data_IF_124365577628
#
_entry.id   IF_124365577628
#
_cell.length_a   1.000
_cell.length_b   1.000
_cell.length_c   1.000
_cell.angle_alpha   90.00
_cell.angle_beta   90.00
_cell.angle_gamma   90.00
#
_symmetry.space_group_name_H-M   'P 1'
#
loop_
_entity.id
_entity.type
_entity.pdbx_description
1 polymer ?
#
# COMPACT_ATOMS: atom_id res chain seq x y z
N UNK A 1 0.80 12.19 33.62
CA UNK A 1 -0.80 12.30 33.19
C UNK A 1 -1.11 11.50 32.86
N UNK A 2 -2.19 10.40 33.50
CA UNK A 2 -2.64 9.27 32.99
C UNK A 2 -3.91 9.50 32.10
N UNK A 3 -3.13 8.25 31.16
CA UNK A 3 -4.13 8.30 29.90
C UNK A 3 -3.79 9.54 28.80
N UNK A 4 -2.57 9.56 28.15
CA UNK A 4 -2.39 10.26 27.15
C UNK A 4 -3.32 9.21 26.06
N UNK A 5 -3.83 9.67 25.08
CA UNK A 5 -4.71 8.65 24.08
C UNK A 5 -3.70 8.86 22.85
N UNK A 6 -3.13 7.31 22.28
CA UNK A 6 -2.23 7.02 21.51
C UNK A 6 -2.86 6.69 20.68
N UNK A 7 -2.74 7.38 19.13
CA UNK A 7 -3.88 7.07 18.23
C UNK A 7 -2.72 5.96 17.15
N UNK A 8 -3.13 5.03 16.52
CA UNK A 8 -2.57 3.65 15.97
C UNK A 8 -2.72 3.83 14.72
N UNK A 9 -1.84 4.14 13.43
CA UNK A 9 -2.31 3.95 11.82
C UNK A 9 -1.68 3.01 11.68
N UNK A 10 -2.62 2.65 10.38
CA UNK A 10 -2.13 0.87 9.50
C UNK A 10 -1.96 1.62 8.59
N UNK A 11 -0.97 1.87 7.85
CA UNK A 11 -0.53 2.20 6.40
C UNK A 11 -0.53 1.01 5.25
N UNK A 12 -1.11 0.60 4.36
CA UNK A 12 -0.89 -0.35 3.47
C UNK A 12 -0.79 -0.05 1.98
N UNK A 13 0.62 0.16 1.65
CA UNK A 13 0.99 0.57 0.41
C UNK A 13 0.19 -0.56 -1.12
N UNK A 14 0.00 0.19 -1.88
CA UNK A 14 -0.51 -0.27 -3.35
C UNK A 14 0.63 -1.07 -3.89
N UNK A 15 0.23 -1.82 -4.82
CA UNK A 15 1.61 -2.77 -5.52
C UNK A 15 0.75 -4.26 -5.83
N UNK A 16 -0.11 -4.36 -6.29
CA UNK A 16 -1.02 -5.62 -6.87
C UNK A 16 -1.14 -6.50 -6.43
N UNK A 17 -0.46 -8.02 -7.29
CA UNK A 17 -0.27 -9.42 -6.22
C UNK A 17 0.65 -8.84 -5.06
N UNK A 18 1.82 -8.11 -5.11
CA UNK A 18 2.46 -7.87 -3.88
C UNK A 18 2.49 -7.72 -2.76
N UNK A 19 0.81 -7.55 -2.43
CA UNK A 19 0.15 -6.84 -1.29
C UNK A 19 -0.08 -8.31 -0.54
N UNK A 20 0.47 -9.31 -1.10
CA UNK A 20 0.41 -10.69 0.09
C UNK A 20 1.99 -10.67 0.80
N UNK A 21 2.86 -9.94 0.43
CA UNK A 21 4.18 -9.38 1.59
C UNK A 21 3.27 -8.41 2.55
N UNK A 22 2.50 -7.57 2.55
CA UNK A 22 1.58 -7.29 3.97
C UNK A 22 1.32 -8.42 4.82
N UNK A 23 0.32 -9.16 3.93
CA UNK A 23 -0.38 -10.20 4.71
C UNK A 23 0.78 -11.14 5.61
N UNK A 24 1.63 -11.55 4.94
CA UNK A 24 2.11 -12.90 5.27
C UNK A 24 3.08 -11.72 6.80
N UNK A 25 3.74 -10.57 6.51
CA UNK A 25 4.52 -9.51 7.42
C UNK A 25 2.81 -9.71 8.98
N UNK A 26 2.20 -9.13 8.19
CA UNK A 26 1.08 -9.09 9.68
C UNK A 26 1.08 -10.39 10.59
N UNK A 27 1.04 -11.15 9.68
CA UNK A 27 1.00 -12.83 10.20
C UNK A 27 1.39 -13.16 11.48
N UNK A 28 2.91 -12.51 10.90
CA UNK A 28 3.81 -12.61 11.80
C UNK A 28 4.36 -12.38 13.06
N UNK A 29 4.13 -10.87 12.89
CA UNK A 29 3.74 -9.75 14.00
C UNK A 29 3.26 -10.38 14.92
N UNK A 30 1.58 -10.11 14.49
CA UNK A 30 0.76 -11.18 15.29
C UNK A 30 1.02 -12.54 16.06
N UNK A 31 1.36 -13.16 15.48
CA UNK A 31 2.44 -14.77 15.62
C UNK A 31 2.85 -14.23 17.04
N UNK A 32 4.37 -13.56 16.84
CA UNK A 32 5.15 -13.08 17.63
C UNK A 32 4.84 -12.12 18.73
N UNK A 33 4.17 -11.29 18.47
CA UNK A 33 3.38 -10.26 19.29
C UNK A 33 2.38 -10.51 20.28
N UNK A 34 1.75 -11.19 19.76
CA UNK A 34 -0.06 -12.03 20.25
C UNK A 34 -0.15 -12.99 20.64
N UNK A 35 0.89 -14.02 20.24
CA UNK A 35 0.44 -15.63 20.05
C UNK A 35 -0.84 -15.98 19.71
N UNK A 36 -0.73 -14.84 18.13
CA UNK A 36 -1.74 -15.10 17.57
C UNK A 36 -1.53 -15.36 16.03
N UNK A 37 -1.11 -16.83 15.65
CA UNK A 37 -0.23 -16.74 14.29
C UNK A 37 -1.55 -17.16 12.40
N UNK A 38 -2.71 -17.19 13.04
CA UNK A 38 -3.83 -17.02 11.65
C UNK A 38 -4.69 -16.21 12.65
N UNK A 39 -4.44 -14.61 12.70
CA UNK A 39 -5.57 -14.03 13.24
C UNK A 39 -6.40 -13.68 12.33
N UNK A 40 -7.89 -13.36 12.91
CA UNK A 40 -8.94 -13.09 12.05
C UNK A 40 -8.83 -11.20 11.67
N UNK A 41 -9.44 -10.70 10.31
CA UNK A 41 -9.05 -9.07 10.00
C UNK A 41 -9.40 -8.28 11.16
N UNK A 42 -10.89 -8.93 12.10
CA UNK A 42 -11.23 -7.82 13.12
C UNK A 42 -9.74 -7.43 14.24
N UNK A 43 -9.66 -9.27 14.29
CA UNK A 43 -8.55 -9.18 15.47
C UNK A 43 -6.99 -7.90 15.36
N UNK A 44 -6.79 -8.00 13.92
CA UNK A 44 -5.98 -7.05 13.42
C UNK A 44 -6.24 -5.51 13.47
N UNK A 45 -7.35 -5.39 12.89
CA UNK A 45 -7.86 -3.76 13.10
C UNK A 45 -8.16 -3.54 14.39
N UNK A 46 -8.41 -4.58 14.99
CA UNK A 46 -8.67 -3.72 16.54
C UNK A 46 -8.10 -3.45 17.68
N UNK A 47 -6.09 -3.32 16.50
CA UNK A 47 -5.19 -2.54 17.55
C UNK A 47 -4.98 -1.32 16.68
N UNK A 48 -5.81 -0.68 15.62
CA UNK A 48 -5.34 0.34 14.98
C UNK A 48 -6.59 1.04 14.98
N UNK A 49 -6.67 2.55 14.98
CA UNK A 49 -7.41 3.17 14.94
C UNK A 49 -7.54 4.37 13.65
N UNK A 50 -6.83 3.88 12.45
CA UNK A 50 -6.84 3.94 11.43
C UNK A 50 -6.25 3.15 10.54
N UNK A 51 -6.83 2.58 9.64
CA UNK A 51 -6.25 2.30 8.25
C UNK A 51 -6.36 2.90 7.13
N UNK A 52 -5.30 3.27 6.62
CA UNK A 52 -5.11 3.93 5.34
C UNK A 52 -4.23 2.87 4.43
N UNK A 53 -5.42 2.58 2.85
CA UNK A 53 -4.93 2.00 2.37
C UNK A 53 -4.97 2.34 0.73
N UNK A 54 -4.32 1.87 0.07
CA UNK A 54 -4.18 1.93 -1.86
C UNK A 54 -3.96 0.84 -2.49
N UNK A 55 -4.80 0.57 -3.56
CA UNK A 55 -4.73 -0.78 -4.49
C UNK A 55 -4.35 -1.58 -3.63
N UNK A 56 -3.48 -2.69 -3.90
CA UNK A 56 -3.58 -4.47 -3.58
C UNK A 56 -3.22 -4.12 -2.16
N UNK A 57 -2.75 -3.49 -1.54
CA UNK A 57 -3.28 -3.08 0.05
C UNK A 57 -5.05 -2.25 0.22
N UNK A 58 -5.44 -1.93 -0.15
CA UNK A 58 -7.00 -1.54 0.00
C UNK A 58 -7.42 -2.92 -0.40
N UNK A 59 -7.34 -3.77 -1.13
CA UNK A 59 -8.06 -5.23 -0.88
C UNK A 59 -7.72 -5.65 0.22
N UNK A 60 -6.42 -5.72 0.91
CA UNK A 60 -6.02 -6.15 1.83
C UNK A 60 -6.45 -5.87 2.99
N UNK A 61 -7.05 -4.31 3.27
CA UNK A 61 -7.56 -3.93 4.28
C UNK A 61 -9.25 -4.05 4.52
N UNK A 62 -9.86 -4.47 2.63
CA UNK A 62 -10.77 -4.97 2.60
C UNK A 62 -11.55 -6.20 3.40
N UNK A 63 -10.53 -7.28 3.11
CA UNK A 63 -10.53 -8.23 3.32
C UNK A 63 -10.38 -8.51 4.75
N UNK A 64 -9.29 -8.17 5.84
CA UNK A 64 -9.75 -7.76 6.67
C UNK A 64 -10.97 -7.18 7.67
N UNK A 65 -11.78 -6.04 6.67
CA UNK A 65 -12.88 -5.84 7.24
C UNK A 65 -14.17 -6.82 6.93
N UNK A 66 -13.90 -7.61 5.80
CA UNK A 66 -14.55 -8.98 5.89
C UNK A 66 -14.92 -10.11 6.73
N UNK A 67 -13.79 -10.02 7.88
CA UNK A 67 -13.04 -10.60 9.14
C UNK A 67 -12.55 -12.27 8.47
N UNK A 68 -11.76 -12.06 7.64
CA UNK A 68 -11.09 -12.77 6.81
C UNK A 68 -9.86 -13.45 7.70
N UNK A 69 -9.79 -14.55 8.12
CA UNK A 69 -8.38 -14.85 8.64
C UNK A 69 -7.42 -14.13 7.92
N UNK A 70 -5.92 -13.90 8.52
CA UNK A 70 -4.79 -13.82 7.55
C UNK A 70 -4.50 -14.64 6.58
N UNK A 71 -4.40 -15.89 6.98
CA UNK A 71 -4.51 -17.01 5.66
C UNK A 71 -5.31 -16.97 4.67
N UNK A 72 -6.36 -16.82 4.92
CA UNK A 72 -7.63 -16.73 3.70
C UNK A 72 -6.89 -15.42 2.92
N UNK A 73 -6.96 -14.34 3.42
CA UNK A 73 -5.98 -13.01 2.81
C UNK A 73 -4.94 -13.65 1.90
N UNK A 74 -4.39 -14.30 2.30
CA UNK A 74 -2.96 -14.89 1.63
C UNK A 74 -3.23 -15.69 0.47
N UNK A 75 -4.55 -15.92 0.55
CA UNK A 75 -4.96 -17.07 -0.87
C UNK A 75 -5.66 -16.25 -2.05
N UNK A 76 -5.83 -14.89 -1.51
CA UNK A 76 -6.75 -14.24 -2.63
C UNK A 76 -5.20 -13.73 -3.76
N UNK A 77 -4.18 -13.81 -2.92
CA UNK A 77 -3.16 -13.79 -3.71
C UNK A 77 -2.26 -14.46 -4.47
N UNK A 78 -2.40 -15.84 -3.15
CA UNK A 78 -1.56 -17.02 -3.50
C UNK A 78 -1.86 -17.93 -4.80
N UNK A 79 -3.56 -18.28 -4.72
CA UNK A 79 -4.29 -19.08 -5.35
C UNK A 79 -4.57 -18.40 -6.92
N UNK A 80 -3.87 -19.31 -8.04
CA UNK A 80 -4.18 -19.33 -9.05
C UNK A 80 -5.51 -19.09 -9.70
N UNK A 81 -6.45 -19.50 -9.25
CA UNK A 81 -7.86 -19.40 -9.64
C UNK A 81 -8.66 -17.77 -8.62
N UNK A 82 -8.25 -17.75 -7.44
CA UNK A 82 -8.43 -16.12 -7.47
C UNK A 82 -8.05 -14.82 -8.16
N UNK A 83 -6.63 -15.16 -7.97
CA UNK A 83 -5.95 -14.09 -9.00
C UNK A 83 -6.94 -13.64 -9.79
N UNK A 84 -6.80 -14.74 -10.83
CA UNK A 84 -7.40 -14.83 -12.39
C UNK A 84 -8.53 -14.36 -12.06
N UNK A 85 -9.49 -14.37 -11.08
CA UNK A 85 -10.47 -13.66 -10.89
C UNK A 85 -10.87 -11.87 -10.66
N UNK A 86 -9.92 -11.86 -9.92
CA UNK A 86 -9.45 -10.41 -10.15
C UNK A 86 -8.60 -9.84 -11.45
N UNK A 87 -7.27 -9.97 -11.60
CA UNK A 87 -7.09 -10.05 -12.55
C UNK A 87 -7.51 -10.41 -14.30
N UNK A 88 -8.68 -10.46 -14.28
CA UNK A 88 -9.05 -11.20 -15.57
C UNK A 88 -8.90 -10.47 -16.82
N UNK A 89 -8.13 -11.33 -17.41
CA UNK A 89 -7.45 -10.90 -18.68
C UNK A 89 -8.22 -10.34 -19.82
N UNK A 90 -8.08 -9.45 -20.87
CA UNK A 90 -9.01 -8.80 -21.22
C UNK A 90 -9.31 -10.24 -22.87
N UNK A 91 -10.64 -10.68 -23.05
CA UNK A 91 -11.15 -11.29 -24.01
C UNK A 91 -10.40 -11.02 -25.81
N UNK A 92 -10.14 -11.97 -26.28
CA UNK A 92 -9.75 -11.01 -28.10
C UNK A 92 -10.23 -10.39 -28.17
N UNK A 93 -11.92 -10.27 -28.66
CA UNK A 93 -12.75 -9.42 -28.90
C UNK A 93 -12.47 -7.66 -28.31
N UNK A 94 -12.49 -7.67 -26.76
CA UNK A 94 -12.46 -6.70 -25.69
C UNK A 94 -10.69 -6.34 -26.89
N UNK A 95 -9.43 -6.84 -26.35
CA UNK A 95 -8.32 -6.09 -27.25
C UNK A 95 -8.66 -6.17 -28.41
N UNK A 96 -9.15 -6.38 -29.24
CA UNK A 96 -9.42 -5.90 -30.49
C UNK A 96 -10.84 -4.39 -30.69
N UNK A 97 -10.94 -4.09 -29.86
CA UNK A 97 -11.87 -2.97 -29.51
C UNK A 97 -10.81 -1.31 -28.92
N UNK A 98 -9.70 -2.41 -28.53
CA UNK A 98 -8.75 -0.87 -28.31
C UNK A 98 -7.97 -0.37 -29.56
N UNK A 99 -7.39 0.64 -29.59
CA UNK A 99 -7.12 1.53 -30.71
C UNK A 99 -5.78 0.86 -31.22
N UNK A 100 -6.08 0.95 -32.31
CA UNK A 100 -4.94 0.30 -33.48
C UNK A 100 -3.75 0.41 -33.29
N UNK A 101 -3.53 1.72 -32.68
CA UNK A 101 -2.06 2.30 -32.13
C UNK A 101 -1.54 1.64 -30.99
N UNK A 102 -2.47 1.16 -29.89
CA UNK A 102 -2.18 0.97 -28.63
C UNK A 102 -1.81 -0.07 -28.64
N UNK A 103 -2.25 -1.24 -29.74
CA UNK A 103 -1.60 -2.31 -30.19
C UNK A 103 -0.54 -2.34 -30.49
N UNK A 104 -0.16 -1.32 -31.77
CA UNK A 104 1.23 -1.50 -32.54
C UNK A 104 2.62 -0.89 -31.32
N UNK A 105 2.38 -0.21 -30.61
CA UNK A 105 3.22 0.01 -29.55
C UNK A 105 3.72 -0.56 -28.46
N UNK A 106 2.25 -1.58 -27.83
CA UNK A 106 2.71 -2.48 -26.75
C UNK A 106 2.30 -1.88 -25.65
N UNK A 107 1.64 -0.74 -25.48
CA UNK A 107 0.72 -0.18 -24.51
C UNK A 107 -0.96 -0.36 -24.68
N UNK A 108 -1.50 -1.19 -23.71
CA UNK A 108 -2.93 -1.55 -23.82
C UNK A 108 -3.35 -2.54 -22.35
N UNK A 109 -4.66 -2.38 -22.05
CA UNK A 109 -5.14 -2.63 -20.88
C UNK A 109 -4.38 -4.55 -20.93
N UNK A 110 -4.48 -5.08 -20.28
CA UNK A 110 -4.41 -6.42 -19.96
C UNK A 110 -5.71 -6.59 -19.50
N UNK A 111 -6.40 -6.37 -18.65
CA UNK A 111 -7.78 -6.40 -17.68
C UNK A 111 -8.79 -6.18 -17.52
N UNK A 112 -10.15 -6.69 -17.69
CA UNK A 112 -11.30 -5.96 -17.56
C UNK A 112 -11.74 -5.64 -16.36
N UNK A 113 -12.20 -4.05 -16.10
CA UNK A 113 -12.47 -3.54 -15.09
C UNK A 113 -14.03 -3.95 -14.37
N UNK A 114 -15.29 -4.41 -15.21
CA UNK A 114 -16.24 -4.97 -15.11
C UNK A 114 -16.07 -6.36 -14.60
N UNK A 115 -15.22 -6.87 -15.03
CA UNK A 115 -15.10 -8.33 -14.27
C UNK A 115 -14.78 -8.17 -12.06
N UNK A 116 -13.16 -7.18 -12.40
CA UNK A 116 -12.68 -7.16 -10.90
C UNK A 116 -14.26 -6.88 -10.34
N UNK A 117 -14.59 -5.81 -10.42
CA UNK A 117 -15.62 -5.24 -9.78
C UNK A 117 -16.41 -6.54 -9.48
N UNK A 118 -17.14 -7.21 -10.35
CA UNK A 118 -17.97 -8.30 -9.85
C UNK A 118 -17.43 -9.61 -8.99
N UNK A 119 -16.18 -9.80 -9.10
CA UNK A 119 -15.17 -10.48 -8.45
C UNK A 119 -14.98 -10.13 -7.12
N UNK A 120 -14.59 -8.65 -6.58
CA UNK A 120 -14.53 -8.49 -5.28
C UNK A 120 -15.61 -8.20 -4.81
N UNK A 121 -16.89 -8.33 -5.21
CA UNK A 121 -18.22 -8.43 -4.40
C UNK A 121 -18.29 -9.89 -4.31
N UNK A 122 -17.85 -10.79 -5.19
CA UNK A 122 -17.74 -12.62 -4.81
C UNK A 122 -16.81 -12.52 -3.36
N UNK A 123 -15.86 -12.62 -3.53
CA UNK A 123 -14.98 -12.34 -2.55
C UNK A 123 -15.27 -12.04 -1.35
N UNK A 124 -15.65 -10.75 -1.29
CA UNK A 124 -16.03 -9.86 -0.38
C UNK A 124 -17.50 -9.68 0.08
N UNK A 125 -18.28 -10.38 0.37
CA UNK A 125 -20.02 -10.44 -0.11
C UNK A 125 -20.49 -9.74 1.05
N UNK A 126 -19.75 -9.51 2.65
CA UNK A 126 -20.24 -9.17 3.33
C UNK A 126 -20.26 -7.24 3.07
N UNK A 127 -19.50 -7.22 3.29
CA UNK A 127 -18.76 -5.73 3.26
C UNK A 127 -19.54 -4.91 1.68
N UNK A 128 -19.35 -6.03 0.98
CA UNK A 128 -20.18 -5.06 -0.55
C UNK A 128 -21.98 -4.80 0.02
N UNK A 129 -22.19 -4.90 0.92
CA UNK A 129 -23.43 -4.80 1.15
C UNK A 129 -23.65 -3.41 2.52
N UNK A 130 -22.13 -3.28 2.65
CA UNK A 130 -22.18 -2.04 3.55
C UNK A 130 -21.42 -0.84 3.21
N UNK A 131 -22.67 0.14 3.82
CA UNK A 131 -21.80 1.75 3.13
C UNK A 131 -20.69 2.34 4.08
N UNK A 132 -19.75 2.59 3.53
CA UNK A 132 -18.56 3.13 4.07
C UNK A 132 -18.70 3.72 5.18
N UNK A 133 -19.59 4.45 5.60
CA UNK A 133 -19.91 4.93 6.93
C UNK A 133 -20.44 3.96 8.29
N UNK A 134 -20.59 3.20 7.60
CA UNK A 134 -20.59 2.14 8.82
C UNK A 134 -20.03 1.10 8.92
N UNK A 135 -18.80 1.08 8.14
CA UNK A 135 -17.73 -0.55 8.60
C UNK A 135 -17.32 -0.07 9.78
N UNK A 136 -16.47 0.94 10.34
CA UNK A 136 -16.27 1.42 11.92
C UNK A 136 -17.22 0.46 13.32
N UNK A 137 -18.31 0.36 12.79
CA UNK A 137 -19.29 -0.51 13.74
C UNK A 137 -19.51 -1.84 13.23
N UNK A 138 -19.24 -2.25 11.81
CA UNK A 138 -19.06 -3.97 11.27
C UNK A 138 -18.07 -4.64 12.37
N UNK A 139 -16.47 -3.58 12.25
CA UNK A 139 -15.27 -4.55 12.13
C UNK A 139 -15.13 -4.37 14.18
N UNK A 140 -15.91 -3.46 14.87
CA UNK A 140 -15.85 -3.22 16.26
C UNK A 140 -15.85 -4.75 16.61
N UNK A 141 -14.94 -4.96 17.67
CA UNK A 141 -14.95 -5.79 18.87
C UNK A 141 -15.37 -5.54 19.80
N UNK A 142 -16.17 -5.63 20.44
CA UNK A 142 -16.90 -5.61 21.76
C UNK A 142 -17.82 -4.32 21.40
N UNK A 143 -18.10 -3.58 22.38
CA UNK A 143 -18.18 -1.42 22.24
C UNK A 143 -17.87 -0.66 22.10
N UNK A 144 -16.21 -1.01 21.62
CA UNK A 144 -15.38 -0.46 21.42
C UNK A 144 -14.92 -0.04 19.65
N UNK A 145 -15.71 0.85 19.11
CA UNK A 145 -15.89 0.84 17.80
C UNK A 145 -14.61 1.87 17.44
N UNK A 146 -13.39 1.40 17.32
CA UNK A 146 -12.15 2.81 16.59
C UNK A 146 -12.01 2.58 15.37
N UNK A 147 -11.74 1.45 14.58
CA UNK A 147 -10.73 1.51 13.34
C UNK A 147 -11.72 1.97 12.27
N UNK A 148 -11.66 3.35 12.01
CA UNK A 148 -12.03 4.03 10.84
C UNK A 148 -10.98 3.46 9.50
N UNK A 149 -11.45 3.92 8.26
CA UNK A 149 -10.74 3.66 7.18
C UNK A 149 -10.47 4.62 6.09
N UNK A 150 -9.16 5.17 5.40
CA UNK A 150 -8.79 6.05 4.79
C UNK A 150 -8.79 5.29 3.57
N UNK A 151 -9.39 4.92 2.05
CA UNK A 151 -8.93 4.41 0.96
C UNK A 151 -9.08 5.76 -0.06
N UNK A 152 -7.87 5.73 -1.29
CA UNK A 152 -7.55 6.97 -1.87
C UNK A 152 -7.48 5.93 -3.40
N UNK A 153 -8.20 7.05 -4.15
CA UNK A 153 -8.46 7.39 -5.82
C UNK A 153 -8.15 8.40 -6.40
N UNK A 154 -8.36 8.37 -7.90
CA UNK A 154 -8.41 9.49 -8.56
C UNK A 154 -9.28 9.43 -9.53
N UNK A 155 -10.14 10.81 -8.67
CA UNK A 155 -11.14 11.11 -9.71
C UNK A 155 -11.25 11.78 -10.78
N UNK A 156 -11.38 10.60 -11.65
CA UNK A 156 -11.20 10.84 -13.45
C UNK A 156 -11.52 12.00 -13.74
N UNK A 157 -12.40 13.00 -13.38
CA UNK A 157 -12.98 14.05 -14.22
C UNK A 157 -12.25 15.28 -13.29
N UNK A 158 -12.35 15.58 -12.03
CA UNK A 158 -11.96 16.35 -11.23
C UNK A 158 -10.66 16.57 -11.30
N UNK A 159 -9.64 15.20 -11.82
CA UNK A 159 -8.08 15.29 -11.72
C UNK A 159 -7.52 15.39 -10.31
N UNK A 160 -7.84 14.97 -9.27
CA UNK A 160 -8.03 14.92 -7.94
C UNK A 160 -7.86 13.75 -7.28
N UNK A 161 -7.04 13.28 -6.07
CA UNK A 161 -7.56 12.75 -4.88
C UNK A 161 -9.01 12.71 -4.62
N UNK A 162 -9.46 11.43 -4.64
CA UNK A 162 -10.40 11.21 -3.78
C UNK A 162 -10.40 10.31 -2.81
N UNK A 163 -10.74 10.93 -1.04
CA UNK A 163 -10.32 10.04 -0.45
C UNK A 163 -11.43 9.63 0.63
N UNK A 164 -11.81 8.35 0.22
CA UNK A 164 -12.94 7.90 0.74
C UNK A 164 -12.97 7.37 2.33
N UNK A 165 -13.42 7.89 2.85
CA UNK A 165 -13.34 8.34 4.19
C UNK A 165 -14.69 7.36 5.39
N UNK A 166 -14.28 6.60 6.17
CA UNK A 166 -15.36 6.11 7.17
C UNK A 166 -15.83 7.33 7.82
N UNK A 167 -15.00 8.08 8.66
CA UNK A 167 -15.54 9.29 9.46
C UNK A 167 -15.51 10.96 7.89
N UNK A 168 -17.45 10.60 8.30
CA UNK A 168 -17.99 11.78 7.28
C UNK A 168 -17.85 13.13 7.70
N UNK A 169 -17.64 13.09 8.96
CA UNK A 169 -17.20 14.57 9.88
C UNK A 169 -15.95 14.99 10.27
N UNK A 170 -14.96 13.95 9.46
CA UNK A 170 -13.11 14.11 9.40
C UNK A 170 -13.20 15.97 8.93
N UNK A 171 -12.09 16.25 10.16
CA UNK A 171 -11.59 17.53 9.80
C UNK A 171 -10.87 18.10 8.52
N UNK A 172 -10.32 16.72 7.85
CA UNK A 172 -9.92 17.15 6.48
C UNK A 172 -10.69 16.88 5.20
N UNK A 173 -11.59 17.15 5.54
CA UNK A 173 -12.80 16.54 4.72
C UNK A 173 -13.05 18.24 4.30
N UNK A 174 -12.97 18.51 2.54
CA UNK A 174 -13.37 19.88 2.53
C UNK A 174 -14.58 20.44 2.77
N UNK A 175 -15.52 20.24 2.83
CA UNK A 175 -17.19 19.84 2.77
C UNK A 175 -17.12 20.18 4.45
N UNK A 176 -16.48 19.69 5.18
CA UNK A 176 -16.72 19.77 6.84
C UNK A 176 -16.05 21.09 6.96
N UNK A 177 -14.52 21.28 6.78
CA UNK A 177 -14.57 23.00 6.76
C UNK A 177 -15.01 23.90 6.28
N UNK A 178 -15.46 23.68 5.07
CA UNK A 178 -16.71 24.50 4.49
C UNK A 178 -17.18 25.36 5.79
N UNK A 179 -18.44 24.07 6.10
CA UNK A 179 -19.20 23.92 7.08
C UNK A 179 -18.72 24.71 8.31
N UNK A 180 -17.66 24.65 9.01
CA UNK A 180 -17.22 25.18 9.86
C UNK A 180 -16.86 26.63 9.58
N UNK A 181 -15.90 26.80 8.87
CA UNK A 181 -15.84 28.43 8.05
C UNK A 181 -16.62 28.72 7.77
N UNK A 182 -18.24 28.51 7.30
CA UNK A 182 -19.27 29.50 7.19
C UNK A 182 -19.94 28.93 8.51
N UNK A 183 -19.40 28.83 9.23
CA UNK A 183 -20.54 28.47 10.64
C UNK A 183 -21.70 27.91 10.46
N UNK A 184 -22.13 27.05 9.02
CA UNK A 184 -23.06 26.40 9.03
C UNK A 184 -23.94 25.36 10.04
N UNK A 185 -25.37 25.41 10.03
CA UNK A 185 -25.62 24.45 10.71
C UNK A 185 -24.78 22.97 10.40
N UNK A 186 -24.64 22.10 11.84
CA UNK A 186 -24.50 20.50 11.23
C UNK A 186 -25.80 19.77 9.89
N UNK A 187 -24.66 19.50 9.32
CA UNK A 187 -25.90 18.88 8.18
C UNK A 187 -26.63 17.94 9.06
N UNK A 188 -27.92 17.45 8.29
CA UNK A 188 -28.40 16.61 8.57
C UNK A 188 -27.76 15.56 8.01
N UNK A 189 -27.50 14.19 9.03
CA UNK A 189 -26.70 13.13 8.01
C UNK A 189 -27.50 12.64 7.05
N UNK A 190 -27.44 13.20 5.96
CA UNK A 190 -27.83 13.03 4.98
C UNK A 190 -26.33 12.12 4.27
N UNK A 191 -26.89 10.91 3.69
CA UNK A 191 -26.24 9.96 3.09
C UNK A 191 -24.90 10.91 1.84
N UNK A 192 -25.15 12.05 1.72
CA UNK A 192 -24.16 12.83 0.63
C UNK A 192 -22.73 12.91 0.24
N UNK A 193 -21.82 12.22 1.01
CA UNK A 193 -20.84 12.25 0.65
C UNK A 193 -20.31 10.44 0.87
N UNK A 194 -20.80 9.67 1.94
CA UNK A 194 -20.24 8.49 2.17
C UNK A 194 -21.10 7.38 1.06
N UNK A 195 -22.00 7.90 0.34
CA UNK A 195 -22.59 6.37 -0.56
C UNK A 195 -22.04 5.85 -1.01
N UNK A 196 -20.94 5.07 -0.63
CA UNK A 196 -20.34 3.92 -1.23
C UNK A 196 -19.77 3.06 -0.67
N UNK A 197 -19.62 1.71 -1.06
CA UNK A 197 -19.71 0.71 0.04
C UNK A 197 -17.85 0.53 0.07
N UNK A 198 -17.67 0.02 1.02
CA UNK A 198 -16.11 -0.32 0.77
C UNK A 198 -15.48 -1.37 -0.61
N UNK A 199 -16.19 -1.91 -0.95
CA UNK A 199 -15.97 -2.56 -2.22
C UNK A 199 -16.13 -1.68 -3.20
N UNK A 200 -16.86 -0.66 -3.40
CA UNK A 200 -16.46 0.25 -4.41
C UNK A 200 -15.44 1.02 -4.20
N UNK A 201 -15.08 1.83 -2.88
CA UNK A 201 -14.16 2.36 -2.83
C UNK A 201 -12.69 1.45 -3.19
N UNK A 202 -12.65 0.59 -2.96
CA UNK A 202 -11.25 -0.19 -3.46
C UNK A 202 -11.45 -0.57 -4.64
N UNK A 203 -12.72 -0.48 -5.62
CA UNK A 203 -12.54 -0.94 -7.38
C UNK A 203 -11.54 -0.06 -7.30
N UNK A 204 -12.05 1.49 -6.94
CA UNK A 204 -11.53 2.87 -7.56
C UNK A 204 -10.32 2.94 -7.24
N UNK A 205 -9.84 2.98 -6.25
CA UNK A 205 -8.28 2.36 -4.89
C UNK A 205 -7.65 1.35 -6.59
N UNK A 206 -7.79 0.50 -7.18
CA UNK A 206 -7.00 -0.62 -7.25
C UNK A 206 -7.41 -0.72 -9.04
N UNK A 207 -8.04 0.25 -9.39
CA UNK A 207 -8.07 0.35 -10.89
C UNK A 207 -6.95 1.44 -11.57
N UNK A 208 -5.49 0.58 -11.54
CA UNK A 208 -4.68 1.22 -12.22
C UNK A 208 -4.75 1.17 -13.85
N UNK A 209 -4.87 2.94 -14.32
CA UNK A 209 -4.62 3.04 -15.81
C UNK A 209 -3.38 2.67 -16.47
N UNK A 210 -3.38 2.67 -17.61
CA UNK A 210 -1.86 2.78 -18.84
C UNK A 210 -1.78 1.00 -17.91
N UNK A 211 -1.78 0.02 -19.29
CA UNK A 211 -1.25 -0.98 -19.16
C UNK A 211 -1.96 -2.18 -18.21
N UNK A 212 -2.49 -1.80 -17.13
CA UNK A 212 -3.41 -3.04 -16.79
C UNK A 212 -5.06 -2.42 -17.01
N UNK A 213 -6.02 -1.83 -16.49
CA UNK A 213 -7.47 -1.97 -16.58
C UNK A 213 -7.77 -1.30 -18.02
N UNK A 214 -8.87 -1.60 -18.31
CA UNK A 214 -9.29 -1.15 -20.15
C UNK A 214 -10.17 -0.05 -19.90
N UNK A 215 -10.78 0.09 -18.27
CA UNK A 215 -11.70 1.21 -18.34
C UNK A 215 -12.15 1.81 -16.62
N UNK A 216 -12.14 3.13 -16.62
CA UNK A 216 -12.27 3.59 -15.32
C UNK A 216 -12.96 2.60 -14.18
N UNK A 217 -12.60 2.45 -13.19
CA UNK A 217 -13.33 2.05 -11.64
C UNK A 217 -14.96 3.03 -11.99
N UNK A 218 -16.31 2.42 -12.07
CA UNK A 218 -17.12 2.86 -12.31
C UNK A 218 -18.28 3.13 -11.62
N UNK A 219 -19.36 3.65 -10.62
CA UNK A 219 -20.07 3.11 -9.73
C UNK A 219 -20.98 4.33 -9.28
N UNK A 220 -21.94 4.27 -8.83
CA UNK A 220 -22.83 5.48 -8.49
C UNK A 220 -22.34 5.88 -7.05
N UNK A 221 -22.39 7.01 -7.44
CA UNK A 221 -22.27 7.93 -5.56
C UNK A 221 -23.21 8.98 -5.72
N UNK A 222 -24.26 8.36 -4.70
CA UNK A 222 -25.50 9.73 -4.88
C UNK A 222 -26.22 9.80 -5.57
N UNK A 223 -26.83 8.69 -6.78
CA UNK A 223 -27.16 8.13 -7.69
C UNK A 223 -26.17 9.11 -8.86
N UNK A 224 -25.56 9.57 -8.80
CA UNK A 224 -24.60 10.11 -10.06
C UNK A 224 -23.18 8.85 -10.41
N UNK A 225 -23.14 8.86 -11.77
CA UNK A 225 -22.31 7.50 -11.98
C UNK A 225 -20.99 8.61 -12.12
N UNK A 226 -19.90 7.79 -11.13
CA UNK A 226 -18.56 8.16 -10.95
C UNK A 226 -17.52 7.86 -11.73
N UNK A 227 -16.48 7.66 -11.95
CA UNK A 227 -15.62 7.24 -12.50
C UNK A 227 -13.74 7.83 -11.61
N UNK A 228 -13.32 6.73 -11.80
CA UNK A 228 -11.66 6.61 -10.75
C UNK A 228 -11.51 5.92 -11.42
N UNK A 229 -9.79 6.19 -10.91
CA UNK A 229 -8.55 5.56 -11.07
C UNK A 229 -7.86 5.05 -9.80
N UNK A 230 -6.74 4.33 -9.80
CA UNK A 230 -5.92 3.72 -8.63
C UNK A 230 -5.41 5.37 -7.87
N UNK A 231 -5.32 5.31 -6.40
CA UNK A 231 -4.88 6.31 -6.04
C UNK A 231 -3.58 6.31 -6.19
N UNK A 232 -2.26 5.60 -6.20
CA UNK A 232 -1.31 6.00 -6.92
C UNK A 232 -0.95 6.81 -8.03
N UNK A 233 -1.97 6.96 -8.80
CA UNK A 233 -2.05 8.16 -9.78
C UNK A 233 -1.50 9.87 -9.12
N UNK A 234 -2.40 9.45 -7.84
CA UNK A 234 -1.66 10.77 -7.00
C UNK A 234 -0.82 11.12 -6.27
N UNK A 235 0.21 10.48 -6.17
CA UNK A 235 1.35 9.71 -5.59
C UNK A 235 1.32 9.36 -4.37
N UNK A 236 -0.12 8.57 -4.02
CA UNK A 236 -0.51 7.96 -2.53
C UNK A 236 -0.50 6.44 -3.09
N UNK A 237 0.81 6.21 -3.45
CA UNK A 237 0.96 4.66 -3.80
C UNK A 237 1.17 4.07 -2.04
N UNK A 238 2.45 4.73 -1.46
CA UNK A 238 2.50 4.88 -0.13
C UNK A 238 1.45 5.64 0.64
N UNK A 239 0.19 5.06 1.68
CA UNK A 239 -0.90 6.43 1.82
C UNK A 239 -0.37 6.96 2.82
N UNK A 240 0.48 6.83 3.70
CA UNK A 240 1.51 7.28 4.97
C UNK A 240 0.74 8.66 5.32
N UNK A 241 1.40 9.82 4.45
CA UNK A 241 0.91 10.70 4.62
C UNK A 241 -0.13 11.37 4.61
N UNK A 242 -1.07 10.79 3.71
CA UNK A 242 -2.27 10.83 3.56
C UNK A 242 -3.14 10.46 5.02
N UNK A 243 -2.64 9.58 5.68
CA UNK A 243 -3.12 8.89 6.91
C UNK A 243 -2.87 9.81 8.44
N UNK A 244 -1.20 10.16 8.02
CA UNK A 244 -0.34 11.22 9.10
C UNK A 244 -1.62 12.95 8.63
N UNK A 245 -1.90 12.61 7.90
CA UNK A 245 -2.72 14.20 7.86
C UNK A 245 -4.06 14.29 8.34
N UNK A 246 -4.85 13.09 7.84
CA UNK A 246 -5.61 12.39 8.37
C UNK A 246 -5.75 12.95 9.99
N UNK A 247 -4.84 12.08 10.70
CA UNK A 247 -4.46 11.91 12.13
C UNK A 247 -4.50 13.33 12.75
N UNK A 248 -3.70 13.99 11.88
CA UNK A 248 -3.61 15.93 12.76
C UNK A 248 -4.79 16.51 12.43
N UNK A 249 -5.14 16.46 11.29
CA UNK A 249 -6.25 17.71 11.33
C UNK A 249 -7.72 17.04 12.11
N UNK A 250 -7.71 15.89 12.84
CA UNK A 250 -8.89 15.37 13.55
C UNK A 250 -7.85 15.59 15.29
N UNK A 251 -6.87 15.80 15.78
CA UNK A 251 -6.30 15.80 16.98
C UNK A 251 -7.05 15.95 17.74
N UNK A 252 -8.25 16.97 17.61
CA UNK A 252 -8.79 17.42 18.46
C UNK A 252 -10.17 16.37 18.90
N UNK A 253 -10.78 16.29 17.76
CA UNK A 253 -11.60 15.33 18.01
C UNK A 253 -11.76 13.94 17.88
N UNK A 254 -10.22 13.16 18.14
CA UNK A 254 -10.29 11.90 18.37
C UNK A 254 -9.49 12.42 19.92
N UNK A 255 -8.61 13.73 20.73
CA UNK A 255 -8.13 13.43 21.53
C UNK A 255 -6.60 12.96 21.53
N UNK A 256 -6.07 13.15 20.48
CA UNK A 256 -4.92 12.28 20.01
C UNK A 256 -3.41 13.26 20.22
N UNK A 257 -3.02 12.76 21.74
CA UNK A 257 -1.55 13.21 21.76
C UNK A 257 -0.51 12.64 21.38
N UNK A 258 -0.53 11.47 20.88
CA UNK A 258 0.74 10.78 20.21
C UNK A 258 0.12 9.92 19.00
N UNK A 259 0.92 9.94 18.05
CA UNK A 259 0.54 9.26 16.64
C UNK A 259 1.62 8.15 16.71
N UNK A 260 0.98 6.83 16.14
CA UNK A 260 2.02 5.82 16.15
C UNK A 260 1.97 5.11 14.85
N UNK A 261 2.95 4.83 13.93
CA UNK A 261 2.73 4.75 12.43
C UNK A 261 3.14 3.76 12.23
N UNK A 262 2.40 2.15 11.73
CA UNK A 262 3.10 1.21 10.77
C UNK A 262 2.88 1.11 9.63
N UNK A 263 3.85 1.42 8.72
CA UNK A 263 3.76 1.64 7.32
C UNK A 263 4.27 0.22 6.96
N UNK A 264 3.48 -0.32 6.00
CA UNK A 264 3.73 -1.94 5.66
C UNK A 264 3.77 -2.00 3.91
N UNK A 265 4.54 -2.01 3.52
CA UNK A 265 4.99 -1.87 1.82
C UNK A 265 4.24 -3.45 1.12
N UNK A 266 4.65 -3.09 -0.22
CA UNK A 266 4.83 -4.44 -1.09
C UNK A 266 5.86 -4.78 -1.76
N UNK A 267 7.07 -4.89 -1.29
CA UNK A 267 8.41 -4.57 -1.79
C UNK A 267 8.63 -3.28 -2.56
N UNK A 268 10.11 -3.12 -2.67
CA UNK A 268 10.71 -2.08 -3.29
C UNK A 268 12.34 -2.53 -4.08
N UNK A 269 12.44 -1.99 -5.12
CA UNK A 269 13.62 -2.16 -5.88
C UNK A 269 14.60 -0.96 -5.88
N UNK A 270 15.76 -1.20 -5.46
CA UNK A 270 16.82 -0.10 -5.58
C UNK A 270 18.09 -0.57 -6.34
N UNK A 271 17.88 0.39 -7.34
CA UNK A 271 19.37 0.10 -8.25
C UNK A 271 20.39 1.51 -8.30
N UNK A 272 21.78 0.68 -7.97
CA UNK A 272 22.84 1.93 -8.31
C UNK A 272 22.91 2.48 -9.66
N UNK A 273 23.30 3.32 -10.05
CA UNK A 273 23.55 4.92 -10.75
C UNK A 273 24.42 3.95 -11.72
N UNK A 274 23.60 4.06 -13.06
CA UNK A 274 24.12 3.74 -14.49
C UNK A 274 25.65 3.85 -14.55
N UNK A 275 26.10 4.98 -14.27
CA UNK A 275 27.73 5.27 -14.28
C UNK A 275 28.60 4.90 -12.66
N UNK A 276 27.49 4.41 -11.43
CA UNK A 276 28.35 3.91 -10.53
C UNK A 276 30.02 3.48 -10.27
N UNK A 277 30.82 4.05 -10.10
CA UNK A 277 31.96 4.21 -10.14
C UNK A 277 32.58 3.26 -9.15
N UNK A 278 32.33 2.32 -7.84
CA UNK A 278 31.97 1.61 -7.43
C UNK A 278 32.09 0.09 -7.83
N UNK A 279 33.13 -0.98 -8.06
CA UNK A 279 33.01 -2.13 -8.78
C UNK A 279 32.04 -2.73 -8.83
N UNK A 280 31.39 -2.99 -9.45
CA UNK A 280 29.72 -4.20 -9.45
C UNK A 280 30.02 -5.28 -9.91
N UNK A 281 29.50 -6.27 -9.78
CA UNK A 281 29.92 -7.59 -9.65
C UNK A 281 29.03 -8.08 -10.93
N UNK A 282 27.56 -7.55 -10.86
CA UNK A 282 26.28 -7.88 -11.67
C UNK A 282 26.20 -6.83 -12.34
N UNK A 283 25.77 -6.63 -13.72
CA UNK A 283 25.47 -5.40 -14.49
C UNK A 283 23.85 -5.08 -13.95
N UNK A 284 23.06 -6.16 -13.55
CA UNK A 284 21.53 -5.58 -13.30
C UNK A 284 21.30 -5.21 -12.01
N UNK A 285 22.46 -4.67 -11.29
CA UNK A 285 22.53 -4.02 -10.40
C UNK A 285 22.85 -2.42 -10.42
N UNK A 286 22.55 -2.26 -12.02
CA UNK A 286 23.02 -0.45 -12.06
C UNK A 286 21.38 -0.55 -12.57
N UNK A 287 20.54 0.63 -13.21
CA UNK A 287 19.88 1.14 -13.16
C UNK A 287 20.04 1.18 -14.63
N UNK A 288 18.89 0.93 -15.76
CA UNK A 288 19.33 0.72 -17.29
C UNK A 288 19.52 2.47 -18.13
N UNK A 289 20.82 2.49 -18.45
CA UNK A 289 21.28 3.91 -19.41
C UNK A 289 19.97 3.26 -20.73
N UNK A 290 19.04 4.08 -20.54
CA UNK A 290 18.11 4.17 -21.70
C UNK A 290 17.60 5.78 -22.37
N UNK A 291 18.65 5.99 -23.75
CA UNK A 291 18.48 6.76 -24.94
C UNK A 291 16.36 7.60 -24.50
N UNK A 292 16.35 8.58 -23.73
CA UNK A 292 14.81 9.37 -24.26
C UNK A 292 14.10 8.87 -24.97
N UNK A 293 12.67 8.80 -25.20
CA UNK A 293 11.85 8.72 -26.04
C UNK A 293 10.47 8.85 -26.02
N UNK A 294 9.69 8.99 -26.25
CA UNK A 294 8.20 9.75 -26.27
C UNK A 294 7.36 8.17 -25.85
N UNK A 295 7.60 7.05 -26.47
CA UNK A 295 6.75 6.01 -26.36
C UNK A 295 7.61 5.75 -25.01
N UNK A 296 8.40 5.36 -24.87
CA UNK A 296 9.21 4.43 -23.94
C UNK A 296 9.02 5.61 -22.44
N UNK A 297 9.22 7.45 -22.94
CA UNK A 297 8.42 7.94 -21.79
C UNK A 297 7.66 8.01 -21.07
N UNK A 298 6.34 7.54 -22.54
CA UNK A 298 5.11 7.55 -21.33
C UNK A 298 4.97 6.21 -20.13
N UNK A 299 5.64 5.18 -21.46
CA UNK A 299 5.41 3.92 -20.30
C UNK A 299 6.33 3.76 -19.22
N UNK A 300 7.42 4.27 -19.07
CA UNK A 300 8.21 5.13 -18.03
C UNK A 300 7.66 6.36 -17.02
N UNK A 301 7.18 6.97 -17.18
CA UNK A 301 6.34 7.75 -16.18
C UNK A 301 5.18 6.74 -15.91
N UNK A 302 4.82 6.59 -16.69
CA UNK A 302 2.92 5.52 -16.57
C UNK A 302 3.30 5.12 -15.32
N UNK A 303 4.08 4.21 -15.23
CA UNK A 303 4.90 3.06 -14.21
C UNK A 303 5.02 3.70 -13.29
N UNK A 304 6.00 4.66 -13.41
CA UNK A 304 6.57 5.25 -12.21
C UNK A 304 5.55 6.78 -11.31
N UNK A 305 4.14 6.68 -11.92
CA UNK A 305 3.31 7.06 -11.05
C UNK A 305 2.51 6.44 -10.38
N UNK A 306 2.65 5.17 -10.60
CA UNK A 306 1.94 4.16 -9.80
C UNK A 306 2.94 3.59 -9.07
N UNK A 307 4.16 3.45 -8.97
CA UNK A 307 5.10 3.24 -8.07
C UNK A 307 5.41 4.70 -6.99
N UNK A 308 5.19 4.38 -6.03
CA UNK A 308 5.69 5.43 -4.75
C UNK A 308 7.24 5.63 -5.65
N UNK A 309 7.40 6.59 -5.84
CA UNK A 309 8.88 7.13 -6.24
C UNK A 309 9.49 7.27 -4.55
N UNK A 310 10.77 6.06 -4.51
CA UNK A 310 11.33 5.88 -3.12
C UNK A 310 11.25 6.92 -2.02
N UNK A 311 10.43 6.35 -1.02
CA UNK A 311 10.48 7.37 0.37
C UNK A 311 10.12 8.78 0.63
N UNK A 312 9.39 9.23 -0.44
CA UNK A 312 9.06 10.44 0.08
C UNK A 312 7.64 10.65 0.91
N UNK A 313 6.67 9.90 0.65
CA UNK A 313 5.44 10.18 1.92
C UNK A 313 6.00 9.78 2.88
N UNK A 314 6.61 8.19 3.29
CA UNK A 314 7.27 8.13 4.58
C UNK A 314 8.30 8.90 5.48
N UNK A 315 9.04 9.59 4.09
CA UNK A 315 9.90 10.68 5.13
C UNK A 315 9.39 11.94 5.14
N UNK A 316 8.38 12.66 4.51
CA UNK A 316 7.98 13.64 4.55
C UNK A 316 6.78 13.32 6.26
N UNK A 317 5.89 12.45 5.79
CA UNK A 317 5.33 11.82 7.18
C UNK A 317 5.84 11.83 8.46
N UNK A 318 7.07 11.25 8.30
CA UNK A 318 7.77 11.15 9.74
C UNK A 318 8.62 12.69 10.11
N UNK A 319 9.02 13.42 9.65
CA UNK A 319 9.70 14.85 9.34
C UNK A 319 8.42 15.86 10.13
N UNK A 320 7.06 15.33 9.47
CA UNK A 320 5.83 16.00 10.25
C UNK A 320 5.41 15.77 11.84
N UNK A 321 5.67 14.47 12.34
CA UNK A 321 5.79 14.01 13.39
C UNK A 321 6.64 14.41 14.61
N UNK A 322 7.85 14.18 13.43
CA UNK A 322 9.16 14.46 14.11
C UNK A 322 9.84 15.88 13.88
N UNK A 323 9.39 16.99 14.56
CA UNK A 323 10.01 18.37 13.62
C UNK A 323 11.45 18.41 13.76
N UNK A 324 11.81 18.06 15.19
CA UNK A 324 13.33 17.94 15.62
C UNK A 324 14.57 17.44 15.22
N UNK A 325 15.17 17.79 14.51
CA UNK A 325 16.15 16.34 13.33
C UNK A 325 17.64 16.26 14.57
N UNK A 326 18.50 15.33 14.67
CA UNK A 326 17.96 14.15 14.12
C UNK A 326 17.09 13.91 15.24
N UNK A 327 15.48 13.60 14.94
CA UNK A 327 14.45 12.68 15.85
C UNK A 327 14.69 11.34 16.00
N UNK A 328 14.55 10.87 17.04
CA UNK A 328 14.70 8.96 17.52
C UNK A 328 13.08 9.40 17.68
N UNK A 329 12.25 8.58 16.92
CA UNK A 329 10.91 8.32 17.44
C UNK A 329 11.05 6.69 17.67
N UNK A 330 10.58 5.90 18.32
CA UNK A 330 10.02 4.86 18.36
C UNK A 330 8.39 4.86 17.68
N UNK A 331 8.00 5.50 17.21
CA UNK A 331 6.52 5.70 16.84
C UNK A 331 6.45 5.34 15.33
N UNK A 332 7.06 5.63 14.48
CA UNK A 332 7.33 5.27 13.22
C UNK A 332 7.61 4.01 12.18
N UNK A 333 7.06 3.11 12.33
CA UNK A 333 7.81 1.93 11.75
C UNK A 333 7.66 1.59 10.65
N UNK A 334 8.68 1.42 9.10
CA UNK A 334 7.97 1.17 7.95
C UNK A 334 8.58 -0.36 8.23
N UNK A 335 7.43 -1.10 7.48
CA UNK A 335 8.62 -2.45 7.12
C UNK A 335 8.29 -3.02 5.85
N UNK A 336 9.33 -3.08 4.71
CA UNK A 336 8.63 -3.18 3.24
C UNK A 336 10.29 -3.67 2.78
N UNK A 337 9.99 -5.29 2.57
CA UNK A 337 11.25 -5.78 1.58
C UNK A 337 11.58 -5.20 0.69
N UNK A 338 13.31 -4.68 0.64
CA UNK A 338 13.83 -3.92 -0.28
C UNK A 338 15.14 -5.10 -0.88
N UNK A 339 15.04 -5.32 -2.28
CA UNK A 339 15.52 -6.08 -3.09
C UNK A 339 16.61 -4.64 -3.15
N UNK A 340 18.05 -4.94 -3.18
CA UNK A 340 18.88 -4.02 -3.19
C UNK A 340 20.17 -4.08 -3.19
N UNK A 341 21.32 -3.79 -4.09
CA UNK A 341 22.66 -4.24 -3.79
C UNK A 341 23.29 -4.23 -2.77
N UNK A 342 24.53 -4.64 -2.17
CA UNK A 342 24.84 -4.40 -1.14
C UNK A 342 26.06 -4.91 -1.55
N UNK A 343 26.98 -3.70 -0.67
CA UNK A 343 27.79 -3.04 -0.40
C UNK A 343 28.93 -4.21 0.42
N UNK A 344 29.71 -4.76 -0.27
CA UNK A 344 31.00 -5.76 -0.18
C UNK A 344 32.29 -5.27 0.34
N UNK A 345 32.68 -5.50 1.25
CA UNK A 345 34.55 -5.17 2.07
C UNK A 345 34.79 -6.22 2.03
N UNK A 346 35.80 -6.97 1.19
CA UNK A 346 36.81 -8.09 1.16
C UNK A 346 38.40 -7.96 0.66
N UNK A 347 38.67 -8.86 0.69
CA UNK A 347 40.06 -9.02 0.35
C UNK A 347 40.57 -8.39 -0.91
N UNK A 348 39.61 -8.15 -2.09
CA UNK A 348 39.79 -8.15 -3.23
C UNK A 348 39.14 -6.21 -3.22
N UNK A 349 38.96 -5.58 -2.25
CA UNK A 349 38.51 -4.35 -1.82
C UNK A 349 36.94 -3.97 -1.68
N UNK A 350 36.39 -3.09 -1.82
CA UNK A 350 34.97 -2.39 -1.94
C UNK A 350 34.37 -2.71 -3.43
N UNK A 351 32.78 -3.43 -3.28
CA UNK A 351 32.20 -3.76 -4.39
C UNK A 351 31.29 -3.56 -4.29
N UNK A 352 30.19 -3.89 -5.47
CA UNK A 352 28.73 -4.43 -4.85
C UNK A 352 28.46 -5.68 -5.62
N UNK A 353 27.41 -6.46 -4.88
CA UNK A 353 26.94 -7.69 -4.96
C UNK A 353 25.61 -7.89 -4.86
N UNK A 354 25.05 -9.06 -4.88
CA UNK A 354 23.86 -9.61 -4.74
C UNK A 354 23.42 -9.51 -3.35
N UNK A 355 22.41 -9.58 -2.80
CA UNK A 355 21.60 -10.03 -1.98
C UNK A 355 21.79 -11.32 -1.39
N UNK A 356 22.69 -11.64 -0.33
CA UNK A 356 22.33 -13.34 0.07
C UNK A 356 21.03 -13.69 -0.32
N UNK A 357 21.31 -15.24 -0.96
CA UNK A 357 19.46 -15.92 -0.96
C UNK A 357 19.03 -15.72 -1.81
N UNK A 358 19.65 -14.62 -2.98
CA UNK A 358 19.19 -14.15 -4.20
C UNK A 358 19.69 -14.24 -5.17
N UNK A 359 20.14 -15.34 -6.39
CA UNK A 359 20.59 -15.44 -7.48
C UNK A 359 20.38 -14.16 -8.75
N UNK A 360 21.47 -14.10 -9.49
CA UNK A 360 21.47 -13.31 -10.66
C UNK A 360 20.35 -13.45 -11.46
N UNK A 361 19.33 -14.52 -11.57
CA UNK A 361 18.69 -14.64 -12.39
C UNK A 361 17.29 -14.56 -11.71
N UNK A 362 16.84 -14.74 -10.23
CA UNK A 362 16.18 -14.12 -9.65
C UNK A 362 15.91 -12.45 -9.58
N UNK A 363 16.96 -12.15 -9.34
CA UNK A 363 17.30 -10.47 -8.91
C UNK A 363 17.10 -10.15 -10.13
N UNK A 364 17.17 -10.63 -11.34
CA UNK A 364 17.11 -9.60 -12.75
C UNK A 364 15.05 -10.30 -12.98
N UNK A 365 14.98 -11.34 -12.73
CA UNK A 365 13.41 -11.18 -12.54
C UNK A 365 12.38 -10.24 -12.02
N UNK A 366 13.10 -10.44 -10.25
CA UNK A 366 12.01 -9.15 -9.26
C UNK A 366 12.50 -7.88 -9.57
N UNK A 367 13.68 -7.71 -9.78
CA UNK A 367 13.85 -6.02 -10.64
C UNK A 367 12.73 -5.86 -11.82
N UNK A 368 12.63 -6.48 -12.94
CA UNK A 368 11.73 -6.38 -13.78
C UNK A 368 10.20 -6.78 -13.24
N UNK A 369 10.05 -7.28 -12.60
CA UNK A 369 8.29 -7.88 -12.23
C UNK A 369 7.83 -6.54 -12.25
N UNK A 370 6.59 -6.66 -12.93
CA UNK A 370 5.94 -5.70 -12.52
C UNK A 370 5.00 -6.16 -11.27
N UNK A 371 3.87 -4.77 -11.08
CA UNK A 371 3.28 -5.22 -10.00
C UNK A 371 2.37 -5.88 -9.61
N UNK A 372 1.03 -6.37 -11.18
CA UNK A 372 0.64 -7.33 -11.60
C UNK A 372 0.98 -9.07 -11.55
N UNK A 373 1.59 -9.55 -10.87
CA UNK A 373 2.37 -10.97 -10.52
C UNK A 373 1.23 -11.48 -10.63
N UNK A 374 0.49 -12.63 -11.84
CA UNK A 374 -0.14 -13.80 -11.58
C UNK A 374 0.46 -14.96 -12.38
N UNK A 375 1.37 -15.38 -12.47
CA UNK A 375 2.32 -16.26 -13.34
C UNK A 375 2.42 -16.99 -11.89
N UNK A 376 2.60 -18.30 -11.31
CA UNK A 376 3.12 -19.13 -10.16
C UNK A 376 4.41 -19.02 -10.06
N UNK A 377 4.90 -18.41 -11.22
CA UNK A 377 6.55 -18.59 -10.77
C UNK A 377 6.70 -17.08 -10.20
N UNK A 378 6.14 -16.27 -10.62
CA UNK A 378 6.23 -14.84 -9.84
C UNK A 378 6.16 -14.83 -8.65
N UNK A 379 4.81 -15.30 -8.52
CA UNK A 379 4.33 -15.02 -6.70
C UNK A 379 5.25 -16.07 -5.98
N UNK A 380 5.55 -17.35 -6.31
CA UNK A 380 6.69 -18.19 -5.93
C UNK A 380 7.97 -17.34 -5.79
N UNK A 381 8.61 -16.51 -6.75
CA UNK A 381 9.66 -15.27 -6.33
C UNK A 381 9.34 -14.17 -5.73
N UNK A 382 8.15 -13.49 -5.20
CA UNK A 382 7.76 -12.91 -4.30
C UNK A 382 7.77 -13.44 -3.07
N UNK A 383 7.12 -15.05 -2.86
CA UNK A 383 7.36 -15.64 -1.81
C UNK A 383 8.39 -15.88 -1.25
N UNK A 384 9.32 -15.61 -1.47
CA UNK A 384 11.02 -16.24 -1.47
C UNK A 384 11.62 -14.80 -1.04
N UNK A 385 11.64 -13.70 -2.02
CA UNK A 385 11.76 -12.31 -1.51
C UNK A 385 11.38 -12.26 -0.21
N UNK A 386 9.99 -12.58 0.19
CA UNK A 386 9.60 -12.03 1.72
C UNK A 386 9.93 -13.09 3.04
N UNK A 387 10.26 -14.13 2.67
CA UNK A 387 10.73 -15.01 3.26
C UNK A 387 11.94 -14.50 3.95
N UNK A 388 12.60 -14.92 2.54
CA UNK A 388 14.20 -13.71 2.81
C UNK A 388 14.11 -12.73 4.13
N UNK A 389 13.44 -11.99 3.69
CA UNK A 389 13.04 -10.51 4.32
C UNK A 389 12.40 -10.72 6.01
N UNK A 390 11.49 -11.70 6.11
CA UNK A 390 10.85 -12.08 7.33
C UNK A 390 12.08 -12.72 8.08
N UNK A 391 12.69 -13.20 7.78
CA UNK A 391 13.70 -14.27 8.52
C UNK A 391 15.16 -13.51 8.73
N UNK A 392 15.41 -12.32 8.01
CA UNK A 392 16.54 -11.67 8.32
C UNK A 392 17.51 -12.76 7.24
N UNK A 393 17.27 -13.61 6.58
CA UNK A 393 18.33 -13.75 5.43
C UNK A 393 18.67 -13.14 3.80
N UNK A 394 19.01 -12.09 4.62
CA UNK A 394 20.16 -11.33 3.11
C UNK A 394 19.21 -10.20 2.50
N UNK A 395 17.81 -10.49 2.52
CA UNK A 395 16.92 -9.51 2.23
C UNK A 395 16.65 -8.10 3.41
N UNK A 396 16.80 -6.94 3.29
CA UNK A 396 17.14 -6.13 4.23
C UNK A 396 15.50 -5.08 4.17
N UNK A 397 15.52 -4.65 5.28
CA UNK A 397 13.91 -3.82 5.27
C UNK A 397 14.46 -2.55 4.50
N UNK A 398 13.23 -1.63 3.75
CA UNK A 398 13.35 -0.48 3.70
C UNK A 398 13.42 0.33 4.51
N UNK A 399 14.43 1.61 4.65
CA UNK A 399 14.51 2.51 5.41
C UNK A 399 13.74 4.05 5.45
N UNK A 400 13.29 4.51 6.35
CA UNK A 400 12.78 5.93 5.83
C UNK A 400 14.04 7.10 5.19
N UNK A 401 15.24 6.58 5.39
CA UNK A 401 16.11 7.46 4.74
C UNK A 401 17.45 6.33 4.71
N UNK A 402 18.39 6.67 3.68
CA UNK A 402 19.46 4.91 3.48
C UNK A 402 21.08 6.75 3.54
N UNK A 403 21.92 6.24 3.76
CA UNK A 403 23.25 6.51 3.15
C UNK A 403 23.87 6.17 1.64
N UNK A 404 24.90 6.44 1.27
CA UNK A 404 25.11 6.50 -0.23
C UNK A 404 25.93 5.16 0.08
N UNK A 405 25.72 4.26 0.61
CA UNK A 405 25.96 2.74 0.95
C UNK A 405 24.95 2.04 0.51
N UNK A 406 23.37 2.83 1.01
CA UNK A 406 22.34 2.16 0.72
C UNK A 406 22.18 1.66 1.94
N UNK A 407 23.10 2.15 3.59
CA UNK A 407 22.06 1.46 4.86
C UNK A 407 21.62 2.65 5.31
N UNK A 408 21.02 1.90 6.33
CA UNK A 408 19.86 2.63 7.37
C UNK A 408 20.40 3.47 8.06
N UNK A 409 19.80 5.05 7.61
CA UNK A 409 20.20 6.11 8.34
C UNK A 409 18.37 6.57 9.77
N UNK A 410 17.55 6.28 8.75
CA UNK A 410 16.20 6.69 9.43
C UNK A 410 15.54 5.45 9.43
N UNK A 411 14.74 4.68 10.30
CA UNK A 411 13.79 3.82 10.86
C UNK A 411 14.65 2.80 11.13
N UNK A 412 14.58 1.58 10.42
CA UNK A 412 14.68 -0.16 10.97
C UNK A 412 15.57 -0.67 9.44
N UNK A 413 16.64 -0.95 9.96
CA UNK A 413 17.57 -1.75 8.68
C UNK A 413 17.07 -2.98 8.29
N UNK A 414 16.15 -3.68 9.19
CA UNK A 414 15.78 -5.25 9.11
C UNK A 414 14.39 -5.65 9.72
N UNK A 415 13.88 -6.86 9.26
CA UNK A 415 12.92 -7.01 10.17
C UNK A 415 12.55 -7.10 11.63
N UNK A 416 13.38 -7.90 12.16
CA UNK A 416 13.54 -8.14 13.59
C UNK A 416 13.60 -6.74 14.32
N UNK A 417 14.51 -6.10 14.04
CA UNK A 417 14.45 -4.46 14.35
C UNK A 417 13.39 -4.15 14.56
N UNK A 418 12.55 -4.10 13.23
CA UNK A 418 11.32 -3.17 13.31
C UNK A 418 9.79 -4.09 14.06
N UNK A 419 10.11 -5.26 13.98
CA UNK A 419 9.11 -6.35 15.09
C UNK A 419 9.44 -6.27 16.48
N UNK A 420 10.72 -5.83 16.86
CA UNK A 420 11.38 -5.76 18.09
C UNK A 420 10.13 -4.18 18.68
N UNK A 421 10.71 -3.34 18.05
CA UNK A 421 9.55 -2.02 18.42
C UNK A 421 8.56 -1.92 18.35
N UNK A 422 7.41 -2.72 17.24
CA UNK A 422 6.25 -3.10 17.05
C UNK A 422 5.51 -3.65 18.37
N UNK A 423 6.39 -4.96 18.83
CA UNK A 423 6.20 -5.28 19.82
C UNK A 423 6.41 -4.81 21.27
N UNK A 424 7.13 -3.45 21.34
CA UNK A 424 7.10 -2.65 22.65
C UNK A 424 5.95 -1.71 22.77
N UNK A 425 4.88 -1.57 21.37
CA UNK A 425 3.85 -0.51 21.54
C UNK A 425 2.80 -1.34 22.51
N UNK A 426 2.91 -2.78 22.54
CA UNK A 426 2.18 -3.77 23.24
C UNK A 426 2.08 -4.09 24.41
N UNK A 427 3.45 -3.90 24.84
CA UNK A 427 4.07 -4.61 25.86
C UNK A 427 4.37 -3.51 27.45
N UNK A 428 4.39 -2.40 26.59
CA UNK A 428 4.28 -1.28 27.55
C UNK A 428 2.67 -0.66 28.55
N UNK A 429 2.05 -1.35 28.61
CA UNK A 429 0.46 -1.46 29.10
C UNK A 429 0.76 -2.09 30.24
N UNK A 430 0.71 -2.38 31.62
CA UNK A 430 0.46 -2.63 33.01
C UNK A 430 1.22 -2.01 33.77
#
# INVERSE_FOLDING_TARGET
MANSKTYRILSLDGGGSWALIQVKCLRKLFAETFNSPDPTGHEVLSKFDLVAANSGGSLVAAAMAENLRLSEIEQIFGDEKLRSKVFSRLSFWEKSLLSSAARLFKIGAKYATKRKHQALKEILPKISQIDLMHIPKHVSIGDDVKTQFLIIGYDYYRNRAELFRTDCDSLASTSVIERKLKKLPAAVQSSSDCLVSLVDAIHASSTAPVNYFNEPATFKVNNKLKYYWDGGVTGNNNPVLAAVTEAICNREQYEIEHIQVLSIGTGTVSQLQFDEEIPVKYQELKAKHEEPGLIKDIQKMGTSILNDPPDTAAFVAYMILNSSMPAKPVDFIRMNPVLRPMMINDANGKHWDLPPGINNEEYATLNSMDMDAVEDKEVSLIVKLCDNWLNNAGVPNQAIRNDGALNCLIGHADFNTAKADFKTWFTVAN
#
